data_IF_543807891285
#
_entry.id   IF_543807891285
#
_cell.length_a   1.000
_cell.length_b   1.000
_cell.length_c   1.000
_cell.angle_alpha   90.00
_cell.angle_beta   90.00
_cell.angle_gamma   90.00
#
_symmetry.space_group_name_H-M   'P 1'
#
loop_
_entity.id
_entity.type
_entity.pdbx_description
1 polymer ?
#
# COMPACT_ATOMS: atom_id res chain seq x y z
N UNK A 1 -8.25 33.00 -6.96
CA UNK A 1 -7.51 32.93 -5.64
C UNK A 1 -6.84 33.96 -5.93
N UNK A 2 -5.95 35.26 -5.21
CA UNK A 2 -5.44 36.40 -4.46
C UNK A 2 -3.85 36.18 -5.78
N UNK A 3 -3.87 36.56 -6.69
CA UNK A 3 -2.94 36.38 -7.74
C UNK A 3 -3.09 35.29 -8.68
N UNK A 4 -4.06 34.47 -8.89
CA UNK A 4 -4.07 33.47 -9.83
C UNK A 4 -5.41 33.75 -10.81
N UNK A 5 -4.64 33.30 -12.16
CA UNK A 5 -5.98 33.24 -13.34
C UNK A 5 -6.69 32.62 -13.51
N UNK A 6 -6.62 31.56 -12.86
CA UNK A 6 -7.37 29.91 -13.18
C UNK A 6 -8.65 30.55 -12.97
N UNK A 7 -9.99 30.14 -13.56
CA UNK A 7 -11.20 29.92 -13.11
C UNK A 7 -11.26 28.42 -12.20
N UNK A 8 -11.89 28.67 -11.59
CA UNK A 8 -12.17 28.12 -10.07
C UNK A 8 -13.86 27.73 -10.00
N UNK A 9 -14.04 26.67 -10.17
CA UNK A 9 -15.54 26.16 -9.63
C UNK A 9 -15.52 25.44 -7.87
N UNK A 10 -16.50 26.47 -7.39
CA UNK A 10 -16.92 25.75 -6.02
C UNK A 10 -17.93 24.33 -5.95
N UNK A 11 -17.94 23.31 -5.82
CA UNK A 11 -18.81 22.21 -5.56
C UNK A 11 -19.61 22.21 -4.27
N UNK A 12 -20.63 22.52 -3.88
CA UNK A 12 -21.22 22.40 -2.42
C UNK A 12 -22.26 21.58 -1.97
N UNK A 13 -21.89 20.29 -1.51
CA UNK A 13 -22.61 19.21 -1.03
C UNK A 13 -22.72 19.15 0.19
N UNK A 14 -24.27 19.06 0.64
CA UNK A 14 -25.10 19.37 1.13
C UNK A 14 -25.82 17.95 1.34
N UNK A 15 -25.70 17.26 2.79
CA UNK A 15 -26.43 16.19 3.22
C UNK A 15 -25.04 15.14 3.67
N UNK A 16 -23.99 15.33 3.85
CA UNK A 16 -22.74 14.56 4.33
C UNK A 16 -22.34 14.51 5.61
N UNK A 17 -22.64 15.28 6.50
CA UNK A 17 -22.66 16.15 7.72
C UNK A 17 -23.63 17.03 8.20
N UNK A 18 -23.49 17.62 9.00
CA UNK A 18 -24.09 18.96 9.67
C UNK A 18 -23.81 20.19 9.07
N UNK A 19 -22.33 20.60 8.86
CA UNK A 19 -22.28 21.56 7.84
C UNK A 19 -22.02 21.25 6.10
N UNK A 20 -22.42 22.13 5.51
CA UNK A 20 -21.59 21.45 3.75
C UNK A 20 -20.27 21.53 3.67
N UNK A 21 -20.27 20.91 2.82
CA UNK A 21 -18.70 20.17 2.20
C UNK A 21 -18.62 21.06 0.86
N UNK A 22 -17.81 21.70 1.04
CA UNK A 22 -17.61 22.63 0.25
C UNK A 22 -16.09 22.09 -0.53
N UNK A 23 -16.20 22.27 -1.97
CA UNK A 23 -14.94 21.39 -2.56
C UNK A 23 -14.60 22.40 -3.45
N UNK A 24 -13.77 23.35 -3.23
CA UNK A 24 -13.07 24.26 -4.59
C UNK A 24 -12.27 23.81 -5.26
N UNK A 25 -12.19 23.34 -6.87
CA UNK A 25 -11.71 22.94 -7.89
C UNK A 25 -11.45 23.65 -9.08
N UNK A 26 -10.34 23.33 -9.51
CA UNK A 26 -10.02 24.00 -10.87
C UNK A 26 -10.26 22.69 -12.36
N UNK A 27 -11.03 22.16 -12.13
CA UNK A 27 -11.58 20.79 -13.07
C UNK A 27 -12.92 21.56 -13.44
N UNK A 28 -13.19 21.29 -14.71
CA UNK A 28 -14.24 21.47 -15.45
C UNK A 28 -15.12 21.11 -15.28
N UNK A 29 -16.17 21.72 -14.33
CA UNK A 29 -17.19 21.29 -13.75
C UNK A 29 -18.35 21.47 -14.78
N UNK A 30 -18.91 20.48 -15.46
CA UNK A 30 -20.59 20.62 -16.38
C UNK A 30 -21.35 19.96 -15.35
N UNK A 31 -22.60 21.21 -15.76
CA UNK A 31 -24.00 20.71 -14.94
C UNK A 31 -24.38 19.26 -15.49
N UNK A 32 -23.97 18.31 -15.00
CA UNK A 32 -24.26 16.95 -15.25
C UNK A 32 -23.79 16.30 -13.59
N UNK A 33 -24.71 15.45 -13.29
CA UNK A 33 -24.96 14.81 -12.25
C UNK A 33 -23.47 13.64 -11.94
N UNK A 34 -22.96 13.40 -13.34
CA UNK A 34 -21.52 12.64 -13.48
C UNK A 34 -20.62 13.41 -12.76
N UNK A 35 -20.61 14.60 -13.45
CA UNK A 35 -19.52 15.56 -13.45
C UNK A 35 -19.14 16.20 -11.98
N UNK A 36 -20.37 16.68 -11.42
CA UNK A 36 -20.43 16.67 -10.05
C UNK A 36 -20.03 15.34 -9.36
N UNK A 37 -20.21 14.26 -9.30
CA UNK A 37 -20.56 13.38 -8.56
C UNK A 37 -19.12 12.70 -8.78
N UNK A 38 -18.09 12.72 -9.57
CA UNK A 38 -16.51 12.71 -9.85
C UNK A 38 -15.69 13.72 -9.21
N UNK A 39 -16.12 15.10 -8.75
CA UNK A 39 -15.05 15.73 -7.94
C UNK A 39 -15.14 15.40 -6.86
N UNK A 40 -16.36 15.14 -6.15
CA UNK A 40 -16.97 14.28 -4.99
C UNK A 40 -16.08 13.35 -4.24
N UNK A 41 -16.35 12.13 -5.67
CA UNK A 41 -15.67 10.94 -5.69
C UNK A 41 -13.79 11.19 -5.35
N UNK A 42 -13.66 12.45 -5.60
CA UNK A 42 -12.29 12.61 -6.34
C UNK A 42 -11.29 13.27 -4.78
N UNK A 43 -12.58 13.80 -4.41
CA UNK A 43 -12.33 14.40 -2.84
C UNK A 43 -12.29 13.02 -1.57
N UNK A 44 -13.72 12.60 -1.61
CA UNK A 44 -13.72 11.34 -0.76
C UNK A 44 -12.36 10.56 -1.10
N UNK A 45 -12.03 9.85 -2.26
CA UNK A 45 -10.78 9.57 -2.53
C UNK A 45 -9.38 10.09 -1.63
N UNK A 46 -9.32 11.30 -1.23
CA UNK A 46 -8.35 11.82 -0.01
C UNK A 46 -8.76 11.48 1.30
N UNK A 47 -9.79 10.81 1.56
CA UNK A 47 -9.79 10.23 2.57
C UNK A 47 -8.96 8.91 2.94
N UNK A 48 -9.27 8.09 1.83
CA UNK A 48 -8.15 6.52 1.23
C UNK A 48 -6.77 6.90 1.45
N UNK A 49 -6.32 7.82 1.29
CA UNK A 49 -4.96 8.70 1.20
C UNK A 49 -4.11 8.53 2.63
N UNK A 50 -5.35 8.86 3.83
CA UNK A 50 -4.89 9.03 5.19
C UNK A 50 -5.13 7.68 5.80
N UNK A 51 -5.61 6.75 5.01
CA UNK A 51 -5.94 5.24 6.04
C UNK A 51 -4.48 4.87 5.45
N UNK A 52 -3.87 4.51 4.09
CA UNK A 52 -2.69 4.13 3.87
C UNK A 52 -1.68 5.28 4.89
N UNK A 53 -1.89 6.33 4.85
CA UNK A 53 -0.89 6.83 5.84
C UNK A 53 -0.65 6.86 7.32
N UNK A 54 -1.74 6.50 8.17
CA UNK A 54 -2.31 5.56 9.31
C UNK A 54 -1.72 4.36 8.94
N UNK A 55 -2.08 3.47 8.01
CA UNK A 55 -1.20 1.92 8.62
C UNK A 55 0.10 1.92 7.91
N UNK A 56 0.87 2.82 7.36
CA UNK A 56 2.24 2.97 7.54
C UNK A 56 3.18 3.30 8.33
N UNK A 57 2.47 4.74 9.44
CA UNK A 57 2.73 4.72 10.22
C UNK A 57 2.50 3.68 11.23
N UNK A 58 1.11 3.48 11.67
CA UNK A 58 0.81 2.18 12.71
C UNK A 58 1.47 0.69 12.64
N UNK A 59 1.37 -0.32 11.32
CA UNK A 59 1.94 -1.51 10.74
C UNK A 59 3.52 -1.30 11.47
N UNK A 60 4.01 -0.36 10.61
CA UNK A 60 5.77 -0.61 10.81
C UNK A 60 6.39 0.89 12.28
N UNK A 61 5.77 1.14 12.78
CA UNK A 61 5.57 1.87 13.72
C UNK A 61 6.87 3.04 13.79
N UNK A 62 6.38 3.59 12.51
CA UNK A 62 7.57 4.79 12.07
C UNK A 62 7.48 5.92 13.12
N UNK A 63 6.86 6.20 14.12
CA UNK A 63 6.89 7.00 14.80
C UNK A 63 7.52 6.81 16.20
N UNK A 64 7.72 5.79 16.19
CA UNK A 64 8.91 4.66 17.29
C UNK A 64 9.94 4.84 17.00
N UNK A 65 10.14 5.09 15.77
CA UNK A 65 11.97 5.01 15.38
C UNK A 65 13.04 6.42 15.90
N UNK A 66 13.73 5.45 16.23
CA UNK A 66 14.85 6.82 16.54
C UNK A 66 15.84 6.99 16.18
N UNK A 67 16.13 7.91 15.44
CA UNK A 67 17.30 7.89 14.96
C UNK A 67 18.26 9.35 15.48
N UNK A 68 19.55 9.41 15.30
CA UNK A 68 20.21 10.29 15.91
C UNK A 68 20.23 12.26 14.82
N UNK A 69 19.94 11.61 13.49
CA UNK A 69 19.99 12.61 12.79
C UNK A 69 19.02 12.61 12.13
N UNK A 70 18.45 14.12 10.95
CA UNK A 70 16.91 14.19 10.98
C UNK A 70 17.50 13.67 9.02
N UNK A 71 18.41 13.69 8.50
CA UNK A 71 19.11 12.90 7.58
C UNK A 71 18.58 11.67 7.64
N UNK A 72 19.18 10.68 8.75
CA UNK A 72 19.01 9.27 8.99
C UNK A 72 17.35 9.63 8.82
N UNK A 73 16.54 10.06 9.11
CA UNK A 73 15.22 9.83 9.44
C UNK A 73 14.80 9.94 8.08
N UNK A 74 14.80 10.91 7.40
CA UNK A 74 13.88 10.46 5.87
C UNK A 74 14.76 9.52 5.16
N UNK A 75 16.29 9.49 5.30
CA UNK A 75 16.36 8.17 4.23
C UNK A 75 16.19 6.63 4.72
N UNK A 76 15.20 6.22 6.20
CA UNK A 76 14.95 5.61 6.72
C UNK A 76 13.13 5.66 6.24
N UNK A 77 12.78 6.56 6.23
CA UNK A 77 11.15 7.09 5.82
C UNK A 77 11.13 6.68 4.32
N UNK A 78 12.35 6.90 3.57
CA UNK A 78 12.14 6.24 2.17
C UNK A 78 12.09 4.62 1.98
N UNK A 79 12.87 4.08 3.01
CA UNK A 79 13.05 2.86 2.63
C UNK A 79 11.90 2.29 3.23
N UNK A 80 11.44 2.68 4.27
CA UNK A 80 10.11 1.98 4.77
C UNK A 80 8.72 2.29 3.79
N UNK A 81 8.62 3.50 2.96
CA UNK A 81 8.03 3.16 2.01
C UNK A 81 8.29 2.73 0.89
N UNK A 82 9.18 2.58 0.69
CA UNK A 82 9.25 1.39 -0.41
C UNK A 82 9.76 -0.05 -0.22
N UNK A 83 9.88 -0.38 0.80
CA UNK A 83 8.99 -1.41 1.35
C UNK A 83 7.92 -1.72 1.68
N UNK A 84 6.74 -0.85 2.08
CA UNK A 84 5.46 -1.03 2.09
C UNK A 84 5.15 -1.06 0.85
N UNK A 85 5.40 -0.07 -0.13
CA UNK A 85 4.95 -0.36 -1.78
C UNK A 85 5.15 -1.47 -2.21
N UNK A 86 6.16 -2.48 -2.05
CA UNK A 86 6.70 -3.64 -2.71
C UNK A 86 5.58 -4.42 -2.03
N UNK A 87 5.04 -4.46 -0.47
CA UNK A 87 4.35 -5.26 0.08
C UNK A 87 3.46 -5.39 -0.50
N UNK A 88 2.76 -3.84 -0.58
CA UNK A 88 1.35 -3.38 -0.93
C UNK A 88 0.77 -3.34 -2.17
N UNK A 89 2.13 -3.72 -3.47
CA UNK A 89 1.53 -3.63 -4.49
C UNK A 89 2.09 -4.82 -5.51
N UNK A 90 3.56 -5.48 -5.04
CA UNK A 90 3.95 -6.37 -6.12
C UNK A 90 3.48 -7.91 -5.04
N UNK A 91 3.56 -8.38 -3.70
CA UNK A 91 3.20 -9.01 -2.99
C UNK A 91 1.78 -8.94 -2.86
N UNK A 92 1.32 -7.63 -2.54
CA UNK A 92 -0.48 -7.63 -2.23
C UNK A 92 -0.77 -7.95 -4.02
N UNK A 93 -0.11 -7.66 -5.46
CA UNK A 93 -0.80 -8.18 -6.51
C UNK A 93 -1.02 -9.73 -6.89
N UNK A 94 0.46 -10.05 -5.88
CA UNK A 94 0.58 -11.94 -6.50
C UNK A 94 -0.60 -12.46 -5.82
N UNK A 95 -0.60 -12.30 -4.03
CA UNK A 95 -1.46 -12.90 -3.37
C UNK A 95 -2.66 -12.34 -4.10
N UNK A 96 -3.19 -11.23 -4.24
CA UNK A 96 -5.00 -11.19 -5.19
C UNK A 96 -4.85 -11.72 -6.24
N UNK A 97 -3.71 -11.89 -7.46
CA UNK A 97 -3.76 -13.05 -8.38
C UNK A 97 -3.88 -14.40 -8.10
N UNK A 98 -3.12 -14.90 -6.92
CA UNK A 98 -3.70 -15.96 -6.40
C UNK A 98 -4.82 -16.25 -5.58
N UNK A 99 -4.88 -15.47 -4.69
CA UNK A 99 -6.70 -15.39 -4.04
C UNK A 99 -7.67 -15.50 -5.07
N UNK A 100 -7.32 -14.40 -5.95
CA UNK A 100 -8.14 -14.24 -6.92
C UNK A 100 -8.42 -15.39 -8.12
N UNK A 101 -7.43 -15.86 -8.07
CA UNK A 101 -7.56 -16.80 -9.24
C UNK A 101 -8.49 -18.40 -8.78
N UNK A 102 -7.78 -18.50 -7.04
CA UNK A 102 -8.33 -19.42 -6.23
C UNK A 102 -10.40 -19.07 -5.80
N UNK A 103 -10.52 -17.35 -5.71
CA UNK A 103 -11.65 -17.23 -6.24
C UNK A 103 -12.73 -17.39 -7.46
N UNK A 104 -11.66 -17.49 -8.11
CA UNK A 104 -12.10 -17.43 -9.48
C UNK A 104 -12.76 -19.00 -9.40
N UNK A 105 -12.22 -19.43 -9.61
CA UNK A 105 -12.51 -21.21 -9.47
C UNK A 105 -13.05 -21.37 -8.26
N UNK A 106 -13.19 -21.23 -6.95
CA UNK A 106 -14.30 -21.16 -6.36
C UNK A 106 -15.35 -20.49 -6.56
N UNK A 107 -15.44 -19.00 -7.27
CA UNK A 107 -17.03 -18.56 -7.73
C UNK A 107 -17.17 -18.89 -8.80
N UNK A 108 -16.61 -19.69 -9.88
CA UNK A 108 -17.29 -20.61 -10.80
C UNK A 108 -18.05 -21.57 -9.93
N UNK A 109 -17.47 -21.53 -8.76
CA UNK A 109 -18.55 -22.23 -7.37
C UNK A 109 -19.30 -21.65 -6.81
N UNK A 110 -19.75 -20.42 -6.37
CA UNK A 110 -19.63 -19.35 -5.49
C UNK A 110 -19.67 -18.06 -5.48
N UNK A 111 -20.35 -17.59 -5.93
CA UNK A 111 -20.34 -16.00 -6.02
C UNK A 111 -20.55 -14.91 -4.90
N UNK A 112 -19.82 -13.74 -5.02
CA UNK A 112 -19.91 -12.30 -4.31
C UNK A 112 -19.18 -12.36 -2.90
N UNK A 113 -18.25 -11.87 -2.76
CA UNK A 113 -18.53 -10.77 -1.69
C UNK A 113 -17.14 -10.75 -0.28
N UNK A 114 -16.11 -9.71 -0.15
CA UNK A 114 -15.67 -9.27 1.19
C UNK A 114 -14.98 -7.77 0.51
N UNK A 115 -14.92 -7.16 1.42
CA UNK A 115 -14.64 -5.61 1.41
C UNK A 115 -14.02 -5.92 3.67
N UNK A 116 -12.86 -5.40 3.90
CA UNK A 116 -12.28 -3.92 3.32
C UNK A 116 -10.67 -4.19 3.97
N UNK A 117 -9.61 -3.00 3.42
CA UNK A 117 -8.45 -2.92 3.81
C UNK A 117 -7.54 -3.75 4.26
N UNK A 118 -7.06 -4.76 2.76
CA UNK A 118 -6.31 -6.00 3.04
C UNK A 118 -4.83 -5.28 2.99
N UNK A 119 -4.43 -4.33 4.25
CA UNK A 119 -3.09 -4.21 3.68
C UNK A 119 -2.67 -4.42 4.88
N UNK A 120 -3.21 -4.52 6.01
CA UNK A 120 -2.93 -5.41 7.81
C UNK A 120 -2.88 -6.25 7.67
N UNK A 121 -3.57 -6.92 7.07
CA UNK A 121 -3.77 -8.51 6.88
C UNK A 121 -2.56 -9.22 6.16
N UNK A 122 -2.42 -8.12 5.27
CA UNK A 122 -1.10 -8.62 4.72
C UNK A 122 0.42 -8.46 5.22
N UNK A 123 0.16 -7.22 5.74
CA UNK A 123 1.52 -6.76 7.15
C UNK A 123 1.84 -7.89 8.14
N UNK A 124 0.48 -7.98 8.77
CA UNK A 124 0.61 -9.27 9.36
C UNK A 124 1.11 -10.63 9.08
N UNK A 125 0.50 -10.74 8.30
CA UNK A 125 1.09 -12.29 7.33
C UNK A 125 2.28 -12.32 7.36
N UNK A 126 3.19 -11.26 6.48
CA UNK A 126 4.47 -10.70 6.52
C UNK A 126 5.35 -11.19 7.68
N UNK A 127 4.78 -10.39 8.68
CA UNK A 127 5.07 -10.49 10.00
C UNK A 127 5.54 -11.94 10.68
N UNK A 128 4.03 -12.69 10.68
CA UNK A 128 3.92 -13.83 11.46
C UNK A 128 4.96 -15.34 10.96
N UNK A 129 5.05 -14.62 9.06
CA UNK A 129 5.64 -15.25 8.68
C UNK A 129 7.48 -15.66 8.21
N UNK A 130 8.01 -14.24 8.89
CA UNK A 130 9.30 -13.61 9.10
C UNK A 130 9.71 -13.95 10.63
N UNK A 131 8.37 -14.27 11.47
CA UNK A 131 8.98 -14.54 12.95
C UNK A 131 8.48 -15.85 12.95
N UNK A 132 7.86 -16.82 12.33
CA UNK A 132 8.26 -18.16 12.52
C UNK A 132 9.33 -18.76 11.86
N UNK A 133 9.89 -18.33 11.36
CA UNK A 133 11.57 -18.54 10.34
C UNK A 133 12.56 -18.68 11.41
N UNK A 134 12.60 -19.52 12.85
CA UNK A 134 13.45 -19.74 13.73
C UNK A 134 14.77 -20.16 13.30
N UNK A 135 14.62 -20.64 12.27
CA UNK A 135 15.83 -21.35 11.42
C UNK A 135 17.09 -20.28 10.98
N UNK A 136 16.16 -18.86 10.97
CA UNK A 136 16.95 -18.05 9.52
C UNK A 136 17.27 -18.16 8.56
N UNK A 137 17.80 -16.68 8.59
CA UNK A 137 18.15 -17.06 6.32
C UNK A 137 19.57 -17.99 6.04
N UNK A 138 20.40 -18.42 6.99
CA UNK A 138 21.10 -19.09 6.86
C UNK A 138 21.07 -20.16 6.33
N UNK A 139 19.63 -20.96 5.99
CA UNK A 139 19.28 -22.34 5.56
C UNK A 139 19.23 -21.90 3.76
N UNK A 140 18.21 -20.56 3.74
CA UNK A 140 18.51 -20.04 2.18
C UNK A 140 19.68 -19.62 1.66
N UNK A 141 20.69 -19.24 2.31
CA UNK A 141 21.83 -19.12 2.00
C UNK A 141 22.99 -19.96 1.67
N UNK A 142 22.39 -21.25 2.58
CA UNK A 142 23.34 -22.51 2.71
C UNK A 142 22.75 -23.06 1.21
N UNK A 143 21.31 -22.89 0.85
CA UNK A 143 20.81 -23.44 -0.69
C UNK A 143 21.39 -22.86 -2.24
N UNK A 144 22.54 -21.31 -1.44
CA UNK A 144 23.29 -20.78 -2.74
C UNK A 144 24.44 -21.35 -2.66
N UNK A 145 25.36 -21.88 -1.78
CA UNK A 145 26.18 -22.32 -2.54
C UNK A 145 26.32 -23.85 -3.55
N UNK A 146 27.50 -23.75 -4.54
CA UNK A 146 27.69 -24.10 -5.65
C UNK A 146 27.96 -25.55 -5.24
N UNK A 147 27.81 -27.05 -5.56
CA UNK A 147 28.19 -28.24 -5.05
C UNK A 147 29.93 -27.92 -4.67
N UNK A 148 30.27 -28.65 -3.79
CA UNK A 148 31.89 -28.87 -3.23
C UNK A 148 32.80 -29.00 -4.43
N UNK A 149 33.49 -27.67 -4.80
CA UNK A 149 34.45 -28.04 -5.64
C UNK A 149 35.67 -28.73 -4.83
N UNK A 150 35.55 -30.47 -5.11
CA UNK A 150 36.45 -31.25 -4.64
C UNK A 150 38.04 -30.60 -5.33
N UNK A 151 39.09 -30.36 -4.57
CA UNK A 151 40.34 -30.05 -5.05
C UNK A 151 40.58 -31.36 -5.50
N UNK A 152 41.01 -32.02 -6.60
CA UNK A 152 41.53 -33.04 -7.45
C UNK A 152 43.13 -32.80 -6.22
N UNK A 153 43.04 -33.25 -5.42
CA UNK A 153 44.63 -33.51 -4.55
C UNK A 153 45.03 -35.16 -4.70
N UNK A 154 45.57 -35.48 -5.32
CA UNK A 154 46.56 -36.65 -5.74
C UNK A 154 45.49 -37.00 -7.38
N UNK A 155 46.58 -36.70 -8.19
CA UNK A 155 47.18 -37.69 -9.49
C UNK A 155 48.71 -37.97 -9.61
N UNK A 156 49.04 -39.37 -9.34
CA UNK A 156 50.08 -39.89 -9.13
C UNK A 156 51.57 -40.06 -10.48
#
# INVERSE_FOLDING_TARGET
LPGRREELTLVVVKGFGKEPLMILTNLAVRRSRKSVWHVVLSYITRWRIEDVIRFVKQSYRLEDIRCLTYHRLQALMVLVTAAAYFAAVYLGLRMKLRVLASHVLRASKRVFGIPDFRLYALADGIRQFLYSQTQGLTKLLEQQSPLPTQPMLFDP
#
